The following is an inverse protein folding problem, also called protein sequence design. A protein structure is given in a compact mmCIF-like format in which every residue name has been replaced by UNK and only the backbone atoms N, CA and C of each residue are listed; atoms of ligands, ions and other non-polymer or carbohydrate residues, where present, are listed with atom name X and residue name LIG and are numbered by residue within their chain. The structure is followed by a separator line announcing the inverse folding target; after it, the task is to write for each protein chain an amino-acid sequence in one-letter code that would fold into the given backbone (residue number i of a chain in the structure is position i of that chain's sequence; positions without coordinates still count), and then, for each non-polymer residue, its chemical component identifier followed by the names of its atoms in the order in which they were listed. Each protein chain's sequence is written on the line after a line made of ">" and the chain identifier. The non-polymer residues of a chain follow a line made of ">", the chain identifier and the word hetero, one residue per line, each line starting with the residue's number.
data_IF_684645252682
#
_entry.id   IF_684645252682
#
_cell.length_a   1.000
_cell.length_b   1.000
_cell.length_c   1.000
_cell.angle_alpha   90.00
_cell.angle_beta   90.00
_cell.angle_gamma   90.00
#
_symmetry.space_group_name_H-M   'P 1'
#
loop_
_entity.id
_entity.type
_entity.pdbx_description
1 polymer ?
#
# COMPACT_ATOMS: atom_id res chain seq x y z
N UNK A 1 -22.07 -15.12 13.84
CA UNK A 1 -20.48 -15.40 13.83
C UNK A 1 -19.56 -16.11 14.63
N UNK A 2 -18.81 -16.99 14.26
CA UNK A 2 -18.07 -17.48 14.86
C UNK A 2 -16.10 -16.86 14.49
N UNK A 3 -15.98 -16.32 15.21
CA UNK A 3 -14.59 -15.55 15.50
C UNK A 3 -13.38 -16.42 14.32
N UNK A 4 -12.51 -15.92 13.69
CA UNK A 4 -11.66 -16.29 12.89
C UNK A 4 -10.24 -15.72 13.88
N UNK A 5 -9.79 -16.94 14.27
CA UNK A 5 -8.45 -17.01 15.18
C UNK A 5 -7.23 -16.77 14.44
N UNK A 6 -5.92 -16.27 14.84
CA UNK A 6 -4.64 -16.39 13.68
C UNK A 6 -4.50 -17.69 13.85
N UNK A 7 -4.77 -18.90 14.77
CA UNK A 7 -4.60 -20.10 14.42
C UNK A 7 -5.08 -20.30 12.97
N UNK A 8 -5.80 -20.07 12.60
CA UNK A 8 -7.09 -20.75 11.60
C UNK A 8 -6.78 -20.07 10.21
N UNK A 9 -6.21 -18.72 10.85
CA UNK A 9 -5.44 -17.86 9.38
C UNK A 9 -4.15 -17.94 9.35
N UNK A 10 -3.25 -18.55 9.72
CA UNK A 10 -1.91 -19.48 9.07
C UNK A 10 -1.89 -20.97 8.68
N UNK A 11 -3.30 -21.23 9.02
CA UNK A 11 -3.74 -22.53 8.50
C UNK A 11 -3.77 -22.22 6.82
N UNK A 12 -4.41 -20.80 6.32
CA UNK A 12 -4.57 -21.08 5.16
C UNK A 12 -3.45 -20.72 4.23
N UNK A 13 -1.93 -20.39 4.89
CA UNK A 13 -0.63 -20.49 3.95
C UNK A 13 -0.92 -19.56 3.16
N UNK A 14 -1.47 -18.43 3.37
CA UNK A 14 -1.47 -17.32 2.40
C UNK A 14 0.06 -16.37 2.40
N UNK A 15 -0.03 -16.14 1.17
CA UNK A 15 1.56 -15.81 0.53
C UNK A 15 2.08 -14.41 1.45
N UNK A 16 3.47 -14.42 1.45
CA UNK A 16 3.45 -12.81 2.59
C UNK A 16 2.70 -11.66 1.00
N UNK A 17 2.71 -10.86 1.38
CA UNK A 17 2.75 -9.38 0.84
C UNK A 17 4.18 -9.17 0.45
N UNK A 18 4.52 -9.22 -1.16
CA UNK A 18 5.44 -9.05 -1.98
C UNK A 18 5.56 -7.68 -1.63
N UNK A 19 7.54 -6.98 -1.62
CA UNK A 19 7.98 -5.82 -1.17
C UNK A 19 7.64 -4.91 -2.96
N UNK A 20 7.70 -3.68 -2.80
CA UNK A 20 7.30 -3.10 -3.72
C UNK A 20 8.52 -2.04 -3.73
N UNK A 21 8.99 -2.40 -5.74
CA UNK A 21 10.26 -1.32 -6.07
C UNK A 21 9.95 0.34 -6.07
N UNK A 22 10.39 1.19 -5.91
CA UNK A 22 10.49 2.80 -5.95
C UNK A 22 9.88 3.30 -7.06
N UNK A 23 10.34 2.48 -8.74
CA UNK A 23 9.21 2.68 -9.31
C UNK A 23 7.97 1.85 -9.50
N UNK A 24 7.55 1.27 -8.96
CA UNK A 24 6.18 0.42 -8.84
C UNK A 24 5.63 1.40 -8.05
N UNK A 25 5.45 1.94 -6.92
CA UNK A 25 4.95 2.99 -5.86
C UNK A 25 4.80 4.01 -6.67
N UNK A 26 5.73 4.66 -7.44
CA UNK A 26 5.71 5.97 -8.55
C UNK A 26 4.38 5.55 -9.57
N UNK A 27 4.66 4.21 -10.16
CA UNK A 27 3.41 4.00 -11.38
C UNK A 27 2.26 3.60 -10.88
N UNK A 28 1.98 2.92 -9.34
CA UNK A 28 1.03 3.10 -8.68
C UNK A 28 -0.24 4.32 -8.39
N UNK A 29 0.66 5.29 -8.22
CA UNK A 29 0.72 6.75 -7.80
C UNK A 29 0.27 7.31 -9.31
N UNK A 30 0.93 7.34 -10.38
CA UNK A 30 0.82 7.71 -12.02
C UNK A 30 -0.33 7.67 -12.33
N UNK A 31 -0.55 6.05 -12.48
CA UNK A 31 -1.76 5.46 -12.55
C UNK A 31 -3.21 6.09 -12.16
N UNK A 32 -3.17 6.35 -11.01
CA UNK A 32 -4.11 7.04 -10.34
C UNK A 32 -4.58 8.57 -10.42
N UNK A 33 -3.48 9.05 -11.29
CA UNK A 33 -3.42 10.64 -11.91
C UNK A 33 -3.64 11.58 -10.67
N UNK A 34 -2.55 11.32 -9.71
CA UNK A 34 -2.60 12.58 -8.55
C UNK A 34 -1.17 12.67 -8.09
N UNK A 35 -0.96 13.75 -7.70
CA UNK A 35 -0.03 14.32 -7.07
C UNK A 35 0.68 13.42 -5.91
N UNK A 36 1.85 13.37 -5.79
CA UNK A 36 2.48 13.01 -4.45
C UNK A 36 1.70 13.50 -3.05
N UNK A 37 1.52 14.91 -2.84
CA UNK A 37 0.65 15.20 -1.81
C UNK A 37 -0.78 14.86 -1.55
N UNK A 38 -1.19 14.61 -2.95
CA UNK A 38 -3.15 14.07 -2.39
C UNK A 38 -3.08 12.74 -2.70
N UNK A 39 -1.62 11.93 -2.97
CA UNK A 39 -1.75 10.56 -2.38
C UNK A 39 -1.37 10.17 -1.63
N UNK A 40 -0.15 10.51 -1.09
CA UNK A 40 -0.01 10.75 0.43
C UNK A 40 -1.40 10.93 2.11
N UNK A 41 -1.84 12.06 1.47
CA UNK A 41 -3.29 12.36 2.32
C UNK A 41 -3.93 11.09 1.94
N UNK A 42 -4.60 10.80 1.01
CA UNK A 42 -5.40 9.04 0.32
C UNK A 42 -4.49 8.22 1.21
N UNK A 43 -3.53 8.14 1.23
CA UNK A 43 -2.69 6.63 2.02
C UNK A 43 -2.50 7.27 3.67
N UNK A 44 -2.85 8.29 4.40
CA UNK A 44 -3.01 8.72 5.09
C UNK A 44 -1.55 9.16 5.50
N UNK A 45 -0.78 9.54 5.10
CA UNK A 45 1.08 9.02 5.12
C UNK A 45 1.59 10.76 4.99
N UNK A 46 2.64 10.63 5.41
CA UNK A 46 3.38 12.22 5.06
C UNK A 46 3.51 12.68 3.47
N UNK A 47 3.66 13.72 3.06
CA UNK A 47 4.90 13.55 1.65
C UNK A 47 5.88 13.03 1.30
N UNK A 48 6.10 13.67 2.75
CA UNK A 48 8.11 12.99 2.65
C UNK A 48 7.92 11.48 2.58
N UNK A 49 7.31 10.74 3.30
CA UNK A 49 6.97 9.00 3.29
C UNK A 49 7.27 9.25 1.86
N UNK A 50 5.99 9.21 1.25
CA UNK A 50 6.00 8.76 -0.08
C UNK A 50 7.09 9.33 -1.04
N UNK A 51 7.48 10.38 -0.88
CA UNK A 51 8.94 10.78 -1.79
C UNK A 51 10.22 9.66 -1.52
N UNK A 52 9.78 9.68 -0.17
CA UNK A 52 11.17 8.51 0.27
C UNK A 52 10.94 7.24 -0.19
N UNK A 53 9.30 6.89 -0.41
CA UNK A 53 9.44 5.14 -0.89
C UNK A 53 9.64 5.73 -2.57
N UNK A 54 9.50 6.64 -3.39
CA UNK A 54 9.58 6.49 -4.60
C UNK A 54 10.45 6.58 -5.49
N UNK A 55 11.65 7.22 -4.22
CA UNK A 55 13.12 7.44 -4.65
C UNK A 55 13.84 6.52 -3.87
N UNK A 56 13.68 5.27 -3.16
CA UNK A 56 13.94 3.87 -2.60
C UNK A 56 14.90 4.64 -1.44
N UNK A 57 14.76 5.86 -0.88
CA UNK A 57 15.11 5.72 0.66
C UNK A 57 14.81 5.23 1.76
N UNK A 58 13.46 4.87 1.68
CA UNK A 58 12.41 4.03 2.54
C UNK A 58 11.66 3.29 1.66
N UNK A 59 11.10 1.75 2.56
CA UNK A 59 10.48 1.34 2.38
C UNK A 59 9.38 1.15 2.65
N UNK A 60 8.06 0.90 1.93
CA UNK A 60 6.85 0.97 2.76
C UNK A 60 6.52 -0.66 3.05
N UNK A 61 6.08 -1.37 4.49
CA UNK A 61 6.43 -2.08 5.35
C UNK A 61 4.70 -2.41 5.66
N UNK A 62 4.88 -3.67 6.48
CA UNK A 62 2.98 -3.48 7.45
C UNK A 62 2.05 -3.02 6.45
N UNK A 63 1.31 -2.44 6.80
CA UNK A 63 -0.25 -2.22 6.65
C UNK A 63 0.01 -0.96 5.23
N UNK A 64 1.25 -0.10 5.44
CA UNK A 64 1.78 0.89 4.04
C UNK A 64 1.53 -0.20 2.86
N UNK A 65 2.13 -1.91 2.69
CA UNK A 65 2.60 -2.16 2.16
C UNK A 65 1.41 -2.83 1.41
N UNK A 66 0.87 -3.28 2.69
CA UNK A 66 -0.93 -4.47 1.87
C UNK A 66 -1.50 -2.92 1.18
N UNK A 67 -1.70 -1.96 1.47
CA UNK A 67 -2.32 -0.66 0.71
C UNK A 67 -1.79 -0.64 -0.04
N UNK A 68 -0.64 -0.29 -0.64
CA UNK A 68 -0.34 -0.09 -1.49
C UNK A 68 -0.38 -1.13 -2.76
N UNK A 69 -0.72 -2.12 -2.72
CA UNK A 69 -1.32 -3.30 -2.99
C UNK A 69 -2.70 -3.31 -3.36
N UNK A 70 -3.47 -2.72 -2.14
CA UNK A 70 -4.81 -2.87 -2.95
C UNK A 70 -5.19 -1.69 -3.58
N UNK A 71 -4.46 -0.91 -3.49
CA UNK A 71 -4.92 0.20 -4.14
C UNK A 71 -4.31 0.08 -6.01
N UNK A 72 -2.92 -0.95 -5.99
CA UNK A 72 -2.90 -1.23 -7.35
C UNK A 72 -3.57 -1.95 -7.86
N UNK A 73 -4.28 -3.09 -7.17
CA UNK A 73 -5.35 -4.10 -7.70
C UNK A 73 -6.17 -3.15 -8.12
N UNK A 74 -7.16 -2.40 -7.27
CA UNK A 74 -8.64 -1.79 -7.09
C UNK A 74 -9.05 -0.73 -7.90
N UNK A 75 -7.67 0.14 -7.86
CA UNK A 75 -7.70 1.54 -7.86
C UNK A 75 -7.48 2.91 -6.59
N UNK A 76 -7.47 3.71 -6.55
CA UNK A 76 -7.50 4.60 -5.65
C UNK A 76 -8.69 5.53 -4.35
N UNK A 77 -10.02 4.66 -5.16
CA UNK A 77 -11.10 5.00 -4.28
C UNK A 77 -11.45 3.87 -3.22
N UNK A 78 -10.36 2.77 -2.90
CA UNK A 78 -10.39 2.02 -1.56
C UNK A 78 -10.11 2.38 -0.66
N UNK A 79 -9.00 3.52 -0.87
CA UNK A 79 -8.61 4.38 0.75
C UNK A 79 -8.99 5.98 0.32
N UNK A 80 -9.87 6.23 0.03
CA UNK A 80 -10.53 7.69 -0.46
C UNK A 80 -11.74 8.12 0.06
N UNK A 81 -11.71 7.86 1.22
CA UNK A 81 -12.69 7.67 2.97
C UNK A 81 -12.47 7.64 4.09
#
# INVERSE_FOLDING_TARGET
>A
MNQVTLREFDQLALPPVEPLAPAQIKRIRENSHVSQAVFARLLNTSLSTVQKWEIGQKRPTGTALKLLHLVQKRGLDVVAG
#
